data_IF_707907626428
#
_entry.id   IF_707907626428
#
_cell.length_a   1.000
_cell.length_b   1.000
_cell.length_c   1.000
_cell.angle_alpha   90.00
_cell.angle_beta   90.00
_cell.angle_gamma   90.00
#
_symmetry.space_group_name_H-M   'P 1'
#
loop_
_entity.id
_entity.type
_entity.pdbx_description
1 polymer ?
#
# COMPACT_ATOMS: atom_id res chain seq x y z
N UNK A 1 4.14 -0.41 9.75
CA UNK A 1 3.60 0.76 10.52
C UNK A 1 1.87 0.28 9.74
N UNK A 2 1.30 -0.23 11.01
CA UNK A 2 0.04 -0.77 10.63
C UNK A 2 -1.20 0.64 11.21
N UNK A 3 -1.53 1.26 9.48
CA UNK A 3 -2.31 2.78 9.56
C UNK A 3 -3.56 2.38 9.02
N UNK A 4 -4.56 2.46 9.45
CA UNK A 4 -5.93 2.40 9.38
C UNK A 4 -6.58 3.28 7.90
N UNK A 5 -7.78 2.94 7.33
CA UNK A 5 -8.38 4.25 6.53
C UNK A 5 -8.08 5.39 6.68
N UNK A 6 -8.55 6.23 8.00
CA UNK A 6 -8.63 7.13 8.31
C UNK A 6 -7.11 7.65 8.35
N UNK A 7 -5.82 7.31 8.84
CA UNK A 7 -4.27 7.36 8.69
C UNK A 7 -3.76 7.63 7.55
N UNK A 8 -4.27 6.41 6.67
CA UNK A 8 -3.93 6.58 5.58
C UNK A 8 -4.84 8.14 4.50
N UNK A 9 -5.86 8.12 4.81
CA UNK A 9 -6.71 9.36 4.31
C UNK A 9 -6.12 10.53 4.93
N UNK A 10 -5.24 10.98 6.02
CA UNK A 10 -4.56 12.04 6.46
C UNK A 10 -2.72 12.17 5.78
N UNK A 11 -2.32 11.36 5.37
CA UNK A 11 -0.97 11.11 5.16
C UNK A 11 -1.21 11.41 3.49
N UNK A 12 -2.52 11.09 3.23
CA UNK A 12 -2.50 11.36 1.28
C UNK A 12 -3.16 12.66 1.30
N UNK A 13 -3.35 13.27 2.14
CA UNK A 13 -3.93 15.13 2.34
C UNK A 13 -2.37 15.78 2.82
N UNK A 14 -1.65 15.36 2.86
CA UNK A 14 -0.35 15.91 3.84
C UNK A 14 1.11 15.50 3.17
N UNK A 15 1.12 14.43 2.31
CA UNK A 15 2.57 14.36 1.21
C UNK A 15 1.72 14.08 -0.35
N UNK A 16 2.65 15.26 -1.14
CA UNK A 16 2.41 14.63 -2.38
C UNK A 16 3.08 13.76 -3.08
N UNK A 17 2.26 13.17 -3.95
CA UNK A 17 2.93 11.83 -4.88
C UNK A 17 3.08 10.43 -3.60
N UNK A 18 2.55 10.37 -2.23
CA UNK A 18 2.28 9.00 -2.08
C UNK A 18 1.17 8.09 -2.65
N UNK A 19 1.75 6.84 -2.74
CA UNK A 19 0.42 6.01 -3.17
C UNK A 19 0.07 4.59 -1.89
N UNK A 20 -1.31 4.91 -2.07
CA UNK A 20 -2.08 4.21 -1.36
C UNK A 20 -1.56 2.59 -1.60
N UNK A 21 -1.59 1.28 -1.10
CA UNK A 21 -1.56 0.08 -1.79
C UNK A 21 -2.77 -0.90 -0.34
N UNK A 22 -4.23 -1.40 -0.82
CA UNK A 22 -4.52 -1.92 -0.10
C UNK A 22 -4.71 -3.38 -0.87
N UNK A 23 -4.31 -4.29 0.58
CA UNK A 23 -4.30 -5.89 0.43
C UNK A 23 -5.88 -6.64 0.42
N UNK A 24 -6.41 -7.42 -0.12
CA UNK A 24 -7.48 -7.70 -0.01
C UNK A 24 -7.78 -9.15 0.17
N UNK A 25 -8.08 -9.82 0.84
CA UNK A 25 -8.12 -11.29 1.39
C UNK A 25 -9.04 -11.59 0.10
N UNK A 26 -8.97 -13.36 -0.60
CA UNK A 26 -9.27 -13.46 -1.66
C UNK A 26 -10.98 -13.56 -1.19
N UNK A 27 -11.59 -13.86 -0.14
CA UNK A 27 -13.05 -13.83 0.35
C UNK A 27 -13.25 -13.47 1.88
N UNK A 28 -14.15 -13.10 1.83
CA UNK A 28 -14.69 -13.04 3.66
C UNK A 28 -14.18 -14.69 4.48
N UNK A 29 -14.51 -15.71 4.32
CA UNK A 29 -14.23 -16.97 4.79
C UNK A 29 -12.97 -17.00 4.89
N UNK A 30 -12.13 -16.70 4.34
CA UNK A 30 -10.90 -16.91 4.28
C UNK A 30 -10.06 -16.20 5.11
N UNK A 31 -10.25 -14.61 4.70
CA UNK A 31 -10.67 -13.60 6.13
C UNK A 31 -10.51 -14.11 7.35
N UNK A 32 -11.53 -14.64 8.12
CA UNK A 32 -12.29 -14.96 9.00
C UNK A 32 -11.00 -15.96 9.43
N UNK A 33 -11.06 -17.00 8.87
CA UNK A 33 -10.16 -18.18 8.82
C UNK A 33 -9.09 -18.07 9.10
N UNK A 34 -8.13 -16.78 8.47
CA UNK A 34 -6.82 -16.87 9.07
C UNK A 34 -6.95 -15.67 10.63
N UNK A 35 -8.12 -15.12 10.66
CA UNK A 35 -8.38 -14.32 11.92
C UNK A 35 -8.49 -15.61 13.02
N UNK A 36 -9.22 -16.44 12.85
CA UNK A 36 -9.34 -17.54 14.19
C UNK A 36 -8.33 -18.42 14.28
N UNK A 37 -6.76 -18.49 13.19
CA UNK A 37 -5.98 -19.45 13.56
C UNK A 37 -4.97 -18.78 13.67
N UNK A 38 -4.99 -17.08 14.12
CA UNK A 38 -4.13 -16.44 14.95
C UNK A 38 -3.97 -16.72 16.34
N UNK A 39 -5.03 -17.73 16.90
CA UNK A 39 -5.10 -18.21 18.28
C UNK A 39 -5.66 -17.58 19.59
N UNK A 40 -5.62 -16.57 19.54
CA UNK A 40 -5.58 -15.24 20.78
C UNK A 40 -6.58 -14.61 20.84
N UNK A 41 -7.82 -14.63 19.93
CA UNK A 41 -8.91 -13.64 20.09
C UNK A 41 -10.40 -14.37 19.94
N UNK A 42 -10.90 -13.87 21.20
CA UNK A 42 -12.03 -14.92 21.48
C UNK A 42 -13.04 -14.33 20.14
N UNK A 43 -14.38 -15.49 20.10
CA UNK A 43 -15.15 -14.69 18.78
C UNK A 43 -15.56 -13.54 19.07
N UNK A 44 -16.08 -12.94 19.92
CA UNK A 44 -16.25 -11.59 20.12
C UNK A 44 -15.58 -10.47 19.95
N UNK A 45 -14.37 -10.72 20.02
CA UNK A 45 -13.13 -9.75 19.14
C UNK A 45 -12.91 -10.55 17.28
N UNK A 46 -13.08 -12.03 17.05
CA UNK A 46 -13.26 -12.39 15.71
C UNK A 46 -14.49 -10.95 14.59
N UNK A 47 -15.58 -11.09 15.60
CA UNK A 47 -16.73 -10.63 14.44
C UNK A 47 -16.53 -9.14 14.66
N UNK A 48 -16.18 -8.55 15.85
CA UNK A 48 -15.64 -6.62 15.63
C UNK A 48 -14.66 -6.42 14.70
N UNK A 49 -13.27 -7.13 14.64
CA UNK A 49 -12.14 -7.35 13.19
C UNK A 49 -13.18 -7.56 12.69
N UNK A 50 -13.60 -8.56 12.33
CA UNK A 50 -14.46 -9.05 10.67
C UNK A 50 -15.34 -7.68 9.99
N UNK A 51 -16.33 -7.34 11.18
CA UNK A 51 -16.99 -6.00 10.71
C UNK A 51 -16.48 -4.72 10.57
N UNK A 52 -14.86 -4.34 11.27
CA UNK A 52 -14.15 -3.73 10.97
C UNK A 52 -13.38 -3.98 9.33
N UNK A 53 -12.95 -5.08 8.79
CA UNK A 53 -12.52 -5.33 7.86
C UNK A 53 -13.61 -5.05 7.07
N UNK A 54 -14.71 -5.50 6.76
CA UNK A 54 -15.80 -5.16 6.03
C UNK A 54 -16.08 -3.75 5.78
N UNK A 55 -15.96 -2.71 6.91
CA UNK A 55 -15.50 -1.20 6.55
C UNK A 55 -14.52 -0.99 5.90
N UNK A 56 -13.46 -1.24 6.06
CA UNK A 56 -12.11 -0.77 5.68
C UNK A 56 -12.10 -1.25 4.18
N UNK A 57 -12.41 -2.52 3.92
CA UNK A 57 -12.82 -3.16 2.16
C UNK A 57 -13.98 -2.08 1.41
N UNK A 58 -14.84 -1.25 2.10
CA UNK A 58 -15.60 -0.48 1.41
C UNK A 58 -15.37 0.44 0.97
N UNK A 59 -13.73 1.11 1.46
CA UNK A 59 -13.69 2.24 0.95
C UNK A 59 -12.25 2.03 0.33
N UNK A 60 -12.11 0.76 -0.37
CA UNK A 60 -10.73 0.13 -1.14
C UNK A 60 -10.57 1.16 -2.72
N UNK A 61 -11.70 1.78 -3.14
CA UNK A 61 -11.73 3.16 -4.18
C UNK A 61 -11.12 3.88 -3.68
N UNK A 62 -11.12 4.36 -2.58
CA UNK A 62 -9.86 5.63 -1.78
C UNK A 62 -8.61 5.27 -2.04
N UNK A 63 -7.71 3.89 -2.44
CA UNK A 63 -6.69 3.57 -2.76
C UNK A 63 -6.36 3.31 -4.23
N UNK A 64 -4.93 3.97 -4.15
CA UNK A 64 -4.63 4.08 -6.24
C UNK A 64 -3.87 2.10 -6.72
N UNK A 65 -3.87 1.25 -5.49
CA UNK A 65 -3.41 -0.18 -6.08
C UNK A 65 -4.51 -0.83 -5.02
N UNK A 66 -4.61 -1.87 -5.31
CA UNK A 66 -5.45 -3.09 -4.90
C UNK A 66 -4.67 -4.11 -5.19
N UNK A 67 -4.32 -5.16 -4.46
CA UNK A 67 -3.85 -6.42 -4.22
C UNK A 67 -4.61 -7.25 -3.99
N UNK A 68 -4.78 -8.78 -4.50
CA UNK A 68 -5.79 -9.43 -4.37
C UNK A 68 -4.75 -10.89 -3.41
N UNK A 69 -4.45 -10.90 -2.02
CA UNK A 69 -4.10 -11.93 -1.48
C UNK A 69 -4.50 -13.10 -1.62
N UNK A 70 -4.76 -14.27 -3.02
CA UNK A 70 -4.83 -15.35 -2.60
C UNK A 70 -3.83 -16.21 -2.42
N UNK A 71 -2.58 -15.82 -3.32
CA UNK A 71 -1.38 -16.46 -3.40
C UNK A 71 -0.17 -15.70 -2.44
N UNK A 72 0.38 -16.01 -1.87
CA UNK A 72 1.13 -14.83 -1.07
C UNK A 72 3.08 -14.80 -2.23
N UNK A 73 3.05 -15.47 -2.75
CA UNK A 73 4.13 -15.36 -3.84
C UNK A 73 3.82 -14.30 -4.74
N UNK A 74 2.21 -14.66 -5.79
CA UNK A 74 1.71 -13.40 -6.70
C UNK A 74 1.31 -12.16 -6.15
N UNK A 75 1.11 -12.49 -4.80
CA UNK A 75 0.47 -10.73 -4.05
C UNK A 75 2.47 -9.97 -3.90
N UNK A 76 2.76 -10.97 -3.02
CA UNK A 76 4.47 -10.11 -3.15
C UNK A 76 5.07 -9.64 -4.74
N UNK A 77 4.89 -10.76 -5.60
CA UNK A 77 5.45 -9.73 -6.95
C UNK A 77 4.73 -9.14 -7.31
N UNK A 78 3.39 -8.65 -6.93
CA UNK A 78 2.51 -7.28 -7.30
C UNK A 78 2.93 -6.27 -6.72
N UNK A 79 2.99 -6.45 -5.25
CA UNK A 79 3.49 -5.39 -4.64
C UNK A 79 5.01 -4.78 -5.35
N UNK A 80 5.78 -6.45 -4.87
CA UNK A 80 7.00 -5.50 -6.00
C UNK A 80 7.41 -4.78 -6.79
N UNK A 81 6.11 -5.36 -8.04
CA UNK A 81 6.23 -4.31 -9.31
C UNK A 81 5.42 -3.18 -9.21
N UNK A 82 4.59 -2.84 -8.04
CA UNK A 82 4.05 -0.99 -7.26
C UNK A 82 5.40 -0.97 -7.11
N UNK A 83 5.91 -1.06 -6.19
CA UNK A 83 7.08 -0.32 -6.10
C UNK A 83 8.50 -0.17 -6.85
N UNK A 84 8.41 -1.19 -7.76
CA UNK A 84 9.45 -0.77 -8.60
C UNK A 84 8.82 0.47 -9.63
N UNK A 85 7.68 0.26 -10.13
CA UNK A 85 6.93 1.00 -11.29
C UNK A 85 6.76 2.40 -10.30
N UNK A 86 6.57 3.08 -9.06
CA UNK A 86 6.85 4.20 -8.70
C UNK A 86 8.06 4.77 -8.52
N UNK A 87 8.83 3.71 -8.06
CA UNK A 87 10.59 4.04 -8.14
C UNK A 87 11.06 4.71 -9.98
N UNK A 88 10.00 4.17 -10.53
CA UNK A 88 10.42 4.40 -12.06
C UNK A 88 10.06 5.59 -12.23
N UNK A 89 9.07 6.28 -12.02
CA UNK A 89 8.48 7.68 -12.36
C UNK A 89 9.42 8.65 -12.46
N UNK A 90 9.32 9.57 -13.38
CA UNK A 90 9.64 10.47 -13.72
C UNK A 90 10.35 11.66 -12.20
N UNK A 91 9.11 11.60 -11.82
CA UNK A 91 9.62 12.77 -10.44
C UNK A 91 10.70 12.05 -9.27
N UNK A 92 10.59 10.54 -9.10
CA UNK A 92 10.69 9.82 -8.46
C UNK A 92 12.38 10.23 -9.24
N UNK A 93 12.43 9.69 -10.31
CA UNK A 93 13.69 9.86 -10.76
C UNK A 93 14.80 11.15 -10.46
N UNK A 94 13.69 11.79 -11.07
CA UNK A 94 14.62 13.57 -11.13
C UNK A 94 15.10 13.72 -9.58
N UNK A 95 14.39 13.29 -8.99
CA UNK A 95 14.93 13.45 -7.19
C UNK A 95 15.80 12.75 -6.88
N UNK A 96 15.71 10.90 -7.29
CA UNK A 96 17.34 10.40 -6.73
C UNK A 96 18.41 10.53 -8.03
N UNK A 97 17.87 10.75 -8.72
CA UNK A 97 19.19 11.16 -9.86
C UNK A 97 19.57 12.50 -10.32
N UNK A 98 18.91 13.24 -9.77
CA UNK A 98 19.29 14.91 -9.84
C UNK A 98 20.71 15.09 -10.18
N UNK A 99 22.20 15.00 -9.71
CA UNK A 99 23.14 14.92 -9.69
C UNK A 99 23.60 14.79 -11.18
N UNK A 100 22.98 13.50 -11.19
CA UNK A 100 23.24 12.68 -12.70
C UNK A 100 22.65 13.40 -13.78
N UNK A 101 21.53 13.33 -13.95
CA UNK A 101 20.50 14.14 -14.92
C UNK A 101 21.05 15.49 -15.50
N UNK A 102 21.62 16.38 -13.74
CA UNK A 102 22.55 17.68 -13.78
C UNK A 102 23.57 17.59 -14.95
N UNK A 103 24.76 16.56 -14.48
CA UNK A 103 25.67 16.37 -15.34
C UNK A 103 25.63 16.11 -16.78
N UNK A 104 24.63 15.13 -16.64
CA UNK A 104 23.97 14.77 -18.49
C UNK A 104 23.97 15.69 -19.24
N UNK A 105 23.19 17.09 -18.39
CA UNK A 105 22.68 17.93 -19.05
C UNK A 105 23.28 19.49 -19.47
N UNK A 106 24.75 19.33 -18.86
CA UNK A 106 25.47 20.13 -19.11
C UNK A 106 25.58 21.52 -18.53
N UNK A 107 24.95 21.55 -17.66
CA UNK A 107 24.00 22.94 -16.91
C UNK A 107 25.46 22.53 -15.72
N UNK A 108 26.20 24.02 -15.77
CA UNK A 108 26.79 24.35 -14.99
C UNK A 108 26.19 24.86 -13.59
N UNK A 109 26.93 23.55 -12.56
CA UNK A 109 26.48 24.24 -10.72
C UNK A 109 26.36 25.46 -10.79
N UNK A 110 25.30 26.19 -10.71
CA UNK A 110 24.97 27.19 -10.02
C UNK A 110 25.23 27.36 -8.86
N UNK A 111 26.00 27.96 -8.24
CA UNK A 111 27.10 27.81 -6.96
C UNK A 111 25.95 28.85 -6.64
#
# INVERSE_FOLDING_TARGET
>A
MDIDWQGAQQIRKKVANVKSIFILPPSLPELERRLIGRGQDSETVIMERMAKAKNEISHYDEYDYVIVNDNFEHALADLQSILRAERLTKNYQQTENASLIYQLLDKKHKI
#
